data_IF_710708818103
#
_entry.id   IF_710708818103
#
_cell.length_a   1.000
_cell.length_b   1.000
_cell.length_c   1.000
_cell.angle_alpha   90.00
_cell.angle_beta   90.00
_cell.angle_gamma   90.00
#
_symmetry.space_group_name_H-M   'P 1'
#
loop_
_entity.id
_entity.type
_entity.pdbx_description
1 polymer ?
#
# COMPACT_ATOMS: atom_id res chain seq x y z
N UNK A 1 -21.38 -8.66 6.25
CA UNK A 1 -20.90 -7.77 4.48
C UNK A 1 -20.28 -6.76 5.03
N UNK A 2 -18.65 -6.97 4.61
CA UNK A 2 -18.09 -6.07 4.43
C UNK A 2 -17.90 -5.79 2.86
N UNK A 3 -18.82 -4.74 2.48
CA UNK A 3 -18.77 -4.32 0.92
C UNK A 3 -17.14 -3.19 1.12
N UNK A 4 -16.19 -3.84 1.43
CA UNK A 4 -15.10 -3.38 1.09
C UNK A 4 -14.80 -2.76 -0.35
N UNK A 5 -14.19 -1.89 -0.91
CA UNK A 5 -14.22 -0.89 -1.83
C UNK A 5 -12.91 -1.87 -2.61
N UNK A 6 -12.87 -2.69 -3.85
CA UNK A 6 -12.23 -3.37 -4.27
C UNK A 6 -11.09 -2.91 -5.03
N UNK A 7 -11.25 -1.67 -5.21
CA UNK A 7 -10.43 -0.30 -5.56
C UNK A 7 -10.55 0.74 -4.48
N UNK A 8 -9.39 1.66 -4.69
CA UNK A 8 -9.04 2.77 -3.53
C UNK A 8 -8.56 1.96 -2.55
N UNK A 9 -8.00 1.19 -2.19
CA UNK A 9 -7.25 0.56 -0.87
C UNK A 9 -6.11 1.66 -0.43
N UNK A 10 -6.22 1.37 0.68
CA UNK A 10 -5.20 1.92 1.61
C UNK A 10 -4.20 1.07 2.70
N UNK A 11 -2.75 1.45 1.78
CA UNK A 11 -1.85 0.50 2.90
C UNK A 11 -1.23 1.31 3.60
N UNK A 12 -0.55 1.01 4.68
CA UNK A 12 0.41 1.44 6.03
C UNK A 12 1.61 0.71 5.37
N UNK A 13 2.55 2.18 4.91
CA UNK A 13 4.33 1.27 4.99
C UNK A 13 5.26 1.54 5.89
N UNK A 14 5.29 0.58 7.06
CA UNK A 14 5.52 0.18 8.38
C UNK A 14 5.58 -0.86 8.74
N UNK A 15 6.78 -1.13 9.41
CA UNK A 15 7.27 -2.70 10.31
C UNK A 15 6.43 -2.06 11.79
N UNK A 16 5.90 -0.83 12.16
CA UNK A 16 5.40 -0.61 13.68
C UNK A 16 4.05 -1.21 13.59
N UNK A 17 3.68 -2.23 14.27
CA UNK A 17 2.86 -2.87 14.44
C UNK A 17 1.90 -2.53 15.37
N UNK A 18 2.15 -1.62 16.33
CA UNK A 18 1.44 -0.94 17.14
C UNK A 18 0.96 0.32 16.30
N UNK A 19 1.45 1.20 15.32
CA UNK A 19 0.72 1.69 14.05
C UNK A 19 -0.36 1.27 13.64
N UNK A 20 0.21 0.33 13.04
CA UNK A 20 -0.70 -0.37 12.01
C UNK A 20 -2.20 -1.19 13.34
N UNK A 21 -2.22 -1.34 14.52
CA UNK A 21 -3.12 -1.57 15.00
C UNK A 21 -3.99 -0.49 15.28
N UNK A 22 -3.04 0.95 15.45
CA UNK A 22 -4.14 1.91 15.57
C UNK A 22 -4.67 1.94 14.46
N UNK A 23 -4.60 2.01 13.90
CA UNK A 23 -5.14 2.49 12.37
C UNK A 23 -6.14 1.67 11.70
N UNK A 24 -5.76 0.07 11.92
CA UNK A 24 -6.78 -0.75 11.53
C UNK A 24 -7.77 -0.97 12.39
N UNK A 25 -8.05 -0.14 13.59
CA UNK A 25 -9.07 -0.16 14.58
C UNK A 25 -9.78 1.19 13.81
N UNK A 26 -9.29 1.48 12.93
CA UNK A 26 -10.43 2.65 11.49
C UNK A 26 -11.39 2.16 11.02
N UNK A 27 -11.34 0.58 10.44
CA UNK A 27 -11.72 -0.30 9.25
C UNK A 27 -11.27 0.67 8.14
N UNK A 28 -10.53 1.72 7.92
CA UNK A 28 -9.63 2.31 6.31
C UNK A 28 -8.94 1.68 6.14
N UNK A 29 -7.94 0.78 6.85
CA UNK A 29 -6.66 0.06 6.09
C UNK A 29 -6.99 -1.27 5.59
N UNK A 30 -5.88 -1.33 4.85
CA UNK A 30 -6.86 -2.95 3.65
C UNK A 30 -5.46 -3.72 4.11
N UNK A 31 -4.22 -3.12 4.01
CA UNK A 31 -3.06 -4.36 3.94
C UNK A 31 -2.02 -3.12 4.37
N UNK A 32 -0.54 -4.00 4.16
CA UNK A 32 0.96 -3.39 4.62
C UNK A 32 1.64 -3.57 3.91
N UNK A 33 2.58 -2.61 3.36
CA UNK A 33 3.58 -2.87 3.03
C UNK A 33 5.33 -2.73 3.71
N UNK A 34 6.20 -3.73 3.92
CA UNK A 34 7.04 -3.53 4.26
C UNK A 34 8.00 -3.78 3.34
N UNK A 35 9.95 -3.36 3.94
CA UNK A 35 10.85 -3.19 3.15
C UNK A 35 12.43 -3.69 4.36
N UNK A 36 12.91 -3.81 3.58
CA UNK A 36 14.36 -4.32 4.50
C UNK A 36 14.82 -3.23 5.61
N UNK A 37 14.95 -2.12 5.15
CA UNK A 37 15.12 -0.78 5.94
C UNK A 37 13.78 -0.62 6.87
N UNK A 38 12.32 -0.64 6.98
CA UNK A 38 11.76 -0.85 7.61
C UNK A 38 11.89 -1.67 8.70
N UNK A 39 11.97 -2.94 8.49
CA UNK A 39 11.96 -4.16 9.37
C UNK A 39 13.61 -3.58 10.23
N UNK A 40 14.43 -3.35 9.34
CA UNK A 40 15.85 -2.70 10.12
C UNK A 40 15.76 -1.83 11.56
N UNK A 41 14.92 -1.03 11.18
CA UNK A 41 14.38 -0.04 12.35
C UNK A 41 13.31 -0.26 12.99
N UNK A 42 12.52 -1.28 12.92
CA UNK A 42 11.96 -2.04 13.99
C UNK A 42 12.63 -2.69 15.09
N UNK A 43 14.14 -3.57 14.76
CA UNK A 43 14.83 -3.76 15.32
C UNK A 43 14.41 -5.34 15.89
N UNK A 44 13.44 -5.42 15.06
CA UNK A 44 12.58 -6.88 15.65
C UNK A 44 12.63 -8.04 14.37
N UNK A 45 12.68 -9.27 14.56
CA UNK A 45 12.69 -10.51 13.22
C UNK A 45 11.80 -10.05 12.64
N UNK A 46 11.81 -10.12 11.24
CA UNK A 46 10.76 -10.20 9.89
C UNK A 46 9.86 -10.84 10.63
N UNK A 47 9.67 -12.00 10.83
CA UNK A 47 8.71 -13.02 10.66
C UNK A 47 7.48 -12.98 12.19
N UNK A 48 8.28 -12.51 13.32
CA UNK A 48 7.44 -11.85 13.93
C UNK A 48 6.71 -10.88 14.20
N UNK A 49 7.03 -9.67 13.30
CA UNK A 49 6.68 -8.85 12.31
C UNK A 49 5.46 -8.99 12.13
N UNK A 50 5.40 -10.02 10.86
CA UNK A 50 4.96 -10.59 9.85
C UNK A 50 3.65 -11.17 10.55
N UNK A 51 3.82 -12.21 11.64
CA UNK A 51 2.46 -13.01 12.72
C UNK A 51 1.89 -12.22 13.12
N UNK A 52 2.63 -10.87 13.27
CA UNK A 52 1.73 -9.47 14.88
C UNK A 52 0.73 -9.12 13.63
N UNK A 53 1.19 -8.72 12.49
CA UNK A 53 0.37 -7.79 11.22
C UNK A 53 -1.28 -8.79 11.27
N UNK A 54 -0.63 -9.96 10.83
CA UNK A 54 -1.74 -11.19 10.71
C UNK A 54 -2.57 -11.18 11.86
N UNK A 55 -2.51 -11.40 12.85
CA UNK A 55 -3.14 -11.20 14.18
C UNK A 55 -3.76 -10.02 14.21
N UNK A 56 -3.41 -9.25 13.92
CA UNK A 56 -4.09 -7.92 13.93
C UNK A 56 -5.42 -8.02 12.80
N UNK A 57 -5.35 -8.83 12.20
CA UNK A 57 -6.48 -9.16 11.15
C UNK A 57 -6.52 -8.69 9.66
N UNK A 58 -5.08 -8.69 9.42
CA UNK A 58 -4.52 -7.41 7.59
C UNK A 58 -4.44 -8.52 7.03
N UNK A 59 -4.66 -8.89 5.68
CA UNK A 59 -4.81 -10.52 5.07
C UNK A 59 -4.05 -10.03 3.78
N UNK A 60 -3.03 -8.82 3.61
CA UNK A 60 -3.06 -8.65 2.27
C UNK A 60 -0.86 -7.45 3.43
N UNK A 61 0.11 -8.38 3.04
CA UNK A 61 1.37 -7.99 4.01
C UNK A 61 2.27 -8.08 2.74
N UNK A 62 2.51 -7.12 2.50
CA UNK A 62 3.73 -7.26 0.96
C UNK A 62 5.42 -7.54 1.90
N UNK A 63 5.87 -8.43 1.71
CA UNK A 63 7.14 -9.33 2.59
C UNK A 63 8.17 -9.44 1.72
N UNK A 64 9.01 -8.75 1.64
CA UNK A 64 10.07 -8.34 0.82
C UNK A 64 11.15 -9.67 0.81
N UNK A 65 11.58 -10.60 -0.04
CA UNK A 65 12.70 -10.89 0.11
C UNK A 65 14.00 -10.45 -0.99
N UNK A 66 15.05 -11.19 -0.94
CA UNK A 66 16.41 -10.41 -1.41
C UNK A 66 17.35 -11.53 -1.92
N UNK A 67 18.29 -11.20 -2.50
CA UNK A 67 19.18 -12.32 -3.11
C UNK A 67 18.98 -12.79 -4.64
N UNK A 68 19.75 -14.08 -5.28
CA UNK A 68 19.41 -14.23 -6.68
C UNK A 68 18.11 -14.96 -6.78
N UNK A 69 17.79 -15.12 -7.84
CA UNK A 69 16.47 -15.50 -8.28
C UNK A 69 15.91 -17.05 -7.79
N UNK A 70 16.96 -17.55 -7.56
CA UNK A 70 16.88 -19.00 -6.42
C UNK A 70 16.53 -18.71 -5.20
N UNK A 71 17.48 -17.56 -4.74
CA UNK A 71 17.05 -17.14 -3.37
C UNK A 71 15.64 -16.83 -2.90
N UNK A 72 15.46 -16.23 -3.66
CA UNK A 72 14.14 -15.35 -3.72
C UNK A 72 12.82 -16.23 -3.73
N UNK A 73 13.01 -17.17 -5.20
CA UNK A 73 11.50 -18.24 -5.34
C UNK A 73 11.51 -18.97 -3.55
N UNK A 74 12.98 -19.42 -3.22
CA UNK A 74 12.67 -20.57 -2.03
C UNK A 74 12.15 -19.95 -0.80
N UNK A 75 12.70 -18.82 -0.68
CA UNK A 75 12.23 -17.89 0.49
C UNK A 75 11.04 -16.99 0.03
N UNK A 76 10.05 -17.06 -0.99
CA UNK A 76 9.09 -16.45 -1.11
C UNK A 76 7.97 -17.95 -1.40
N UNK A 77 8.36 -19.20 -1.35
CA UNK A 77 7.48 -20.46 -1.00
C UNK A 77 7.75 -20.40 0.42
N UNK A 78 8.79 -19.90 0.80
CA UNK A 78 8.50 -20.88 2.64
C UNK A 78 7.99 -19.86 3.15
N UNK A 79 7.76 -17.94 3.19
CA UNK A 79 7.18 -17.11 3.40
C UNK A 79 5.21 -17.40 2.97
N UNK A 80 4.67 -17.90 1.88
CA UNK A 80 3.77 -17.77 1.28
C UNK A 80 3.12 -19.13 1.76
N UNK A 81 3.67 -20.08 2.64
CA UNK A 81 3.61 -21.37 3.25
C UNK A 81 3.47 -21.13 4.56
N UNK A 82 3.71 -20.10 5.36
CA UNK A 82 4.25 -20.05 6.39
C UNK A 82 2.61 -18.84 7.19
N UNK A 83 2.56 -18.02 5.73
CA UNK A 83 1.55 -16.81 6.09
C UNK A 83 0.67 -17.08 4.85
N UNK A 84 -0.12 -18.47 4.48
CA UNK A 84 -0.53 -18.77 3.38
C UNK A 84 -2.11 -17.71 2.80
N UNK A 85 -2.96 -16.81 3.94
CA UNK A 85 -3.76 -16.08 4.06
C UNK A 85 -3.45 -14.12 3.52
N UNK A 86 -2.07 -14.40 3.56
CA UNK A 86 -1.61 -12.35 4.29
C UNK A 86 -0.29 -12.49 3.17
N UNK A 87 0.46 -13.59 3.26
CA UNK A 87 1.55 -13.23 2.16
C UNK A 87 1.44 -12.62 0.64
N UNK A 88 1.70 -11.43 0.63
CA UNK A 88 2.37 -11.28 -0.85
C UNK A 88 3.81 -11.27 -0.71
N UNK A 89 5.01 -11.88 -1.97
CA UNK A 89 6.08 -11.78 -1.66
C UNK A 89 6.38 -10.51 -2.30
N UNK A 90 7.41 -9.65 -1.83
CA UNK A 90 7.86 -8.11 -2.81
C UNK A 90 9.19 -8.92 -3.08
N UNK A 91 9.62 -8.90 -4.37
CA UNK A 91 10.89 -8.86 -5.60
C UNK A 91 11.04 -7.40 -5.99
N UNK A 92 12.10 -7.43 -6.35
CA UNK A 92 12.72 -6.11 -7.14
C UNK A 92 12.45 -6.17 -8.57
N UNK A 93 12.42 -5.04 -9.12
CA UNK A 93 12.51 -5.14 -10.25
C UNK A 93 13.54 -5.13 -11.13
N UNK A 94 14.55 -6.76 -11.34
CA UNK A 94 15.42 -6.93 -12.00
C UNK A 94 15.35 -8.07 -12.59
N UNK A 95 16.08 -8.21 -13.47
CA UNK A 95 16.50 -9.69 -14.13
C UNK A 95 15.93 -11.39 -13.42
N UNK A 96 16.75 -11.19 -12.35
CA UNK A 96 16.30 -12.48 -11.39
C UNK A 96 14.88 -11.84 -10.15
N UNK A 97 14.73 -10.65 -10.15
CA UNK A 97 13.15 -10.82 -9.45
C UNK A 97 11.88 -11.07 -10.20
N UNK A 98 12.00 -10.80 -11.73
CA UNK A 98 11.49 -10.94 -13.06
C UNK A 98 11.11 -12.93 -12.34
N UNK A 99 12.26 -13.51 -12.55
CA UNK A 99 12.32 -14.95 -12.88
C UNK A 99 11.87 -15.32 -11.82
N UNK A 100 11.94 -15.02 -10.83
CA UNK A 100 11.31 -15.36 -9.14
C UNK A 100 9.53 -14.87 -9.13
N UNK A 101 9.33 -13.55 -10.05
CA UNK A 101 7.87 -13.43 -9.72
C UNK A 101 7.48 -14.42 -10.66
N UNK A 102 7.80 -14.60 -12.35
CA UNK A 102 7.10 -15.66 -12.68
C UNK A 102 7.14 -16.71 -12.35
N UNK A 103 7.77 -17.49 -11.61
CA UNK A 103 7.88 -19.16 -10.97
C UNK A 103 6.82 -18.81 -9.56
N UNK A 104 7.11 -17.92 -8.91
CA UNK A 104 5.84 -17.56 -7.96
C UNK A 104 4.66 -17.34 -8.05
N UNK A 105 4.27 -16.65 -8.98
CA UNK A 105 2.75 -16.53 -9.58
C UNK A 105 2.43 -17.13 -10.78
N UNK A 106 3.13 -17.75 -11.61
CA UNK A 106 2.65 -18.83 -12.70
C UNK A 106 2.66 -20.36 -11.83
N UNK A 107 3.82 -20.41 -11.16
CA UNK A 107 3.73 -21.59 -11.08
C UNK A 107 3.06 -21.98 -9.65
N UNK A 108 3.01 -21.50 -8.54
CA UNK A 108 2.72 -21.54 -7.25
C UNK A 108 1.83 -21.08 -6.82
N UNK A 109 1.10 -20.18 -7.45
CA UNK A 109 0.00 -18.98 -7.40
C UNK A 109 -0.06 -18.39 -6.19
N UNK A 110 1.19 -17.76 -6.43
CA UNK A 110 1.82 -17.18 -5.01
C UNK A 110 1.45 -15.26 -5.58
N UNK A 111 0.41 -14.51 -4.58
CA UNK A 111 0.72 -13.59 -4.74
C UNK A 111 1.78 -12.92 -4.54
N UNK A 112 2.78 -11.54 -5.86
CA UNK A 112 3.72 -11.11 -6.23
C UNK A 112 3.63 -9.58 -6.07
N UNK A 113 4.38 -8.67 -5.54
CA UNK A 113 4.47 -7.52 -5.67
C UNK A 113 5.67 -7.15 -6.48
N UNK A 114 5.88 -6.52 -7.33
CA UNK A 114 7.16 -6.16 -7.95
C UNK A 114 7.73 -4.65 -8.03
N UNK A 115 9.09 -4.54 -6.77
CA UNK A 115 8.61 -3.03 -6.19
C UNK A 115 9.74 -2.05 -7.08
N UNK A 116 10.71 -1.47 -6.75
CA UNK A 116 11.03 -0.40 -7.30
C UNK A 116 11.04 -0.16 -8.65
N UNK A 117 9.92 0.30 -9.61
CA UNK A 117 9.94 0.24 -10.29
C UNK A 117 9.57 2.09 -10.42
N UNK A 118 10.40 2.24 -11.42
CA UNK A 118 10.62 3.87 -11.94
C UNK A 118 10.47 4.28 -13.51
N UNK A 119 9.87 3.27 -14.26
CA UNK A 119 9.85 3.34 -15.75
C UNK A 119 8.41 2.70 -15.98
N UNK A 120 7.94 2.91 -17.20
CA UNK A 120 6.72 1.98 -17.97
C UNK A 120 6.90 0.50 -18.36
N UNK A 121 8.02 0.48 -18.90
CA UNK A 121 8.58 -0.49 -19.33
C UNK A 121 8.99 -1.55 -18.49
N UNK A 122 9.63 -1.23 -17.32
CA UNK A 122 9.32 -1.95 -15.76
C UNK A 122 8.13 -2.60 -15.74
N UNK A 123 6.82 -1.94 -15.59
CA UNK A 123 6.06 -2.33 -15.16
C UNK A 123 4.82 -3.29 -16.34
N UNK A 124 5.37 -2.88 -17.57
CA UNK A 124 5.45 -3.86 -18.52
C UNK A 124 5.27 -5.33 -18.41
N UNK A 125 7.09 -4.64 -18.25
CA UNK A 125 8.04 -6.59 -17.88
C UNK A 125 6.74 -7.25 -16.56
N UNK A 126 6.71 -6.64 -15.53
CA UNK A 126 6.59 -7.57 -14.33
C UNK A 126 5.31 -7.73 -14.43
N UNK A 127 4.13 -6.80 -15.69
CA UNK A 127 2.93 -7.83 -15.66
C UNK A 127 2.88 -8.54 -16.59
N UNK A 128 3.78 -9.51 -17.25
CA UNK A 128 4.46 -10.01 -18.18
C UNK A 128 4.83 -11.69 -17.46
N UNK A 129 5.59 -11.18 -16.27
CA UNK A 129 5.75 -12.11 -15.46
C UNK A 129 4.70 -12.53 -14.29
N UNK A 130 3.37 -12.07 -14.45
CA UNK A 130 2.33 -12.61 -13.89
C UNK A 130 2.60 -11.67 -12.23
N UNK A 131 2.74 -10.78 -12.28
CA UNK A 131 3.07 -9.41 -10.94
C UNK A 131 1.57 -9.49 -10.75
N UNK A 132 1.12 -9.85 -9.10
CA UNK A 132 -0.60 -9.19 -8.50
C UNK A 132 -0.45 -7.31 -8.77
N UNK A 133 0.81 -6.87 -8.08
CA UNK A 133 1.19 -5.37 -7.64
C UNK A 133 2.32 -4.80 -8.68
N UNK A 134 2.21 -4.26 -9.00
CA UNK A 134 3.17 -3.66 -9.45
C UNK A 134 3.63 -2.25 -8.32
N UNK A 135 4.65 -1.00 -7.92
CA UNK A 135 5.08 -0.60 -7.18
C UNK A 135 5.70 0.15 -7.86
N UNK A 136 5.13 1.39 -8.51
CA UNK A 136 5.83 2.67 -8.85
C UNK A 136 6.09 3.55 -7.89
N UNK A 137 7.87 4.28 -7.69
CA UNK A 137 7.91 4.74 -6.56
C UNK A 137 8.06 6.28 -6.88
N UNK A 138 6.83 6.74 -6.51
CA UNK A 138 6.14 7.89 -7.01
C UNK A 138 7.32 8.97 -6.13
N UNK A 139 7.58 9.24 -5.05
CA UNK A 139 8.11 10.44 -4.18
C UNK A 139 9.59 9.99 -4.03
N UNK A 140 10.29 8.98 -4.33
CA UNK A 140 11.41 8.41 -5.02
C UNK A 140 11.89 9.24 -6.35
N UNK A 141 11.01 9.23 -7.17
CA UNK A 141 11.20 10.18 -8.79
C UNK A 141 10.92 11.85 -8.37
N UNK A 142 10.19 12.15 -7.32
CA UNK A 142 9.85 13.61 -6.95
C UNK A 142 10.92 14.23 -6.63
N UNK A 143 11.73 13.34 -5.38
CA UNK A 143 13.07 13.34 -5.21
C UNK A 143 14.22 13.15 -6.00
N UNK A 144 14.08 12.92 -7.33
CA UNK A 144 14.87 13.31 -8.62
C UNK A 144 14.80 14.31 -9.21
N UNK A 145 13.87 15.35 -8.95
CA UNK A 145 12.80 16.13 -9.81
C UNK A 145 12.31 15.80 -11.13
N UNK A 146 11.80 14.03 -10.96
CA UNK A 146 11.20 13.42 -12.30
C UNK A 146 9.71 13.40 -11.81
N UNK A 147 8.41 13.53 -12.47
CA UNK A 147 7.10 13.49 -12.05
C UNK A 147 6.80 11.70 -11.95
N UNK A 148 6.48 11.83 -10.45
CA UNK A 148 6.32 10.85 -10.20
C UNK A 148 4.87 10.20 -10.35
N UNK A 149 4.14 11.24 -10.12
CA UNK A 149 2.59 11.30 -10.29
C UNK A 149 1.97 10.67 -12.04
N UNK A 150 2.88 11.20 -13.06
CA UNK A 150 3.17 11.45 -14.45
C UNK A 150 3.04 9.45 -15.09
N UNK A 151 4.26 8.99 -14.09
CA UNK A 151 4.60 7.31 -13.83
C UNK A 151 3.06 6.54 -13.67
N UNK A 152 2.32 6.86 -12.70
CA UNK A 152 0.98 6.30 -12.71
C UNK A 152 0.02 6.29 -13.68
N UNK A 153 0.04 7.45 -14.30
CA UNK A 153 -0.66 7.77 -15.65
C UNK A 153 -0.34 6.95 -16.15
N UNK A 154 0.80 7.09 -17.19
CA UNK A 154 1.39 6.23 -18.08
C UNK A 154 1.08 4.79 -17.87
N UNK A 155 1.51 4.47 -17.01
CA UNK A 155 1.23 2.43 -16.37
C UNK A 155 -0.43 2.32 -16.46
N UNK A 156 -1.11 3.09 -16.11
CA UNK A 156 -2.74 2.93 -15.84
C UNK A 156 -3.03 2.85 -17.51
N UNK A 157 -2.68 4.29 -18.23
CA UNK A 157 -3.04 3.97 -19.99
C UNK A 157 -2.41 2.64 -20.90
N UNK A 158 -1.14 2.29 -20.40
CA UNK A 158 -0.97 1.13 -21.01
C UNK A 158 -1.64 -0.10 -20.52
N UNK A 159 -1.64 -0.38 -19.29
CA UNK A 159 -2.34 -1.38 -18.83
C UNK A 159 -3.99 -1.58 -19.22
N UNK A 160 -4.86 -0.36 -19.15
CA UNK A 160 -6.24 -0.10 -19.85
C UNK A 160 -6.29 -0.16 -21.04
N UNK A 161 -5.30 0.00 -22.34
CA UNK A 161 -5.34 -0.31 -23.40
C UNK A 161 -5.20 -1.13 -23.51
N UNK A 162 -4.09 -1.96 -22.73
CA UNK A 162 -4.02 -3.86 -23.26
C UNK A 162 -4.60 -4.41 -22.66
N UNK A 163 -5.65 -4.41 -21.74
CA UNK A 163 -6.64 -4.49 -21.08
C UNK A 163 -5.67 -5.69 -19.90
N UNK A 164 -4.73 -4.93 -19.10
CA UNK A 164 -4.37 -6.21 -18.03
C UNK A 164 -4.96 -5.63 -16.95
N UNK A 165 -5.77 -6.64 -16.58
CA UNK A 165 -7.03 -6.32 -14.96
C UNK A 165 -5.88 -7.22 -14.16
N UNK A 166 -5.13 -8.17 -14.56
CA UNK A 166 -4.87 -9.30 -13.06
C UNK A 166 -3.42 -8.35 -12.62
N UNK A 167 -2.99 -7.10 -13.13
CA UNK A 167 -1.92 -7.11 -12.71
C UNK A 167 -2.13 -5.18 -11.66
N UNK A 168 -2.11 -5.22 -10.17
CA UNK A 168 -3.18 -3.65 -9.83
C UNK A 168 -1.91 -2.76 -9.50
N UNK A 169 -1.80 -1.39 -9.80
CA UNK A 169 -0.88 -0.52 -9.30
C UNK A 169 -0.81 0.25 -7.71
N UNK A 170 0.10 -0.40 -7.24
CA UNK A 170 0.23 0.04 -5.93
C UNK A 170 1.22 1.14 -6.04
N UNK A 171 0.94 2.50 -6.12
CA UNK A 171 1.72 3.91 -5.91
C UNK A 171 1.78 3.67 -4.62
N UNK A 172 3.45 3.97 -4.10
CA UNK A 172 4.91 3.72 -3.77
C UNK A 172 5.42 4.84 -3.13
N UNK A 173 5.96 5.27 -2.39
CA UNK A 173 7.09 5.58 -1.63
C UNK A 173 6.42 7.44 -1.45
N UNK A 174 5.34 7.36 -1.33
CA UNK A 174 4.42 8.38 -1.00
C UNK A 174 5.01 9.41 0.15
N UNK A 175 4.68 10.96 -0.26
CA UNK A 175 5.40 12.00 0.68
C UNK A 175 4.65 12.41 1.67
N UNK A 176 3.28 12.96 0.58
CA UNK A 176 2.74 13.77 1.05
C UNK A 176 0.66 13.20 0.72
N UNK A 177 -0.08 14.29 1.39
CA UNK A 177 -1.37 13.85 1.42
C UNK A 177 -1.76 14.25 0.22
N UNK A 178 -1.61 15.17 -0.67
CA UNK A 178 -2.09 15.26 -2.35
C UNK A 178 -1.18 13.97 -3.63
N UNK A 179 -0.18 13.73 -2.74
CA UNK A 179 0.54 12.34 -3.87
C UNK A 179 -0.17 11.41 -3.90
N UNK A 180 -1.64 11.03 -2.42
CA UNK A 180 -2.40 9.79 -2.07
C UNK A 180 -3.65 10.13 -3.12
N UNK A 181 -4.13 11.64 -3.48
CA UNK A 181 -5.44 11.15 -4.28
C UNK A 181 -5.37 11.44 -5.03
N UNK A 182 -4.17 12.39 -5.71
CA UNK A 182 -3.06 12.43 -7.20
C UNK A 182 -2.80 10.87 -7.80
N UNK A 183 -2.15 9.72 -6.81
CA UNK A 183 -2.33 8.38 -7.01
C UNK A 183 -3.62 8.02 -7.95
N UNK A 184 -4.61 7.76 -6.95
CA UNK A 184 -6.20 7.54 -7.50
C UNK A 184 -6.47 8.07 -8.54
N UNK A 185 -6.51 9.49 -8.75
CA UNK A 185 -6.83 9.76 -10.23
C UNK A 185 -6.23 9.52 -11.25
N UNK A 186 -4.68 9.29 -11.20
CA UNK A 186 -4.31 8.72 -12.39
C UNK A 186 -4.14 7.06 -12.54
N UNK A 187 -5.14 6.71 -12.08
CA UNK A 187 -5.57 5.24 -11.97
C UNK A 187 -4.47 4.07 -11.05
N UNK A 188 -3.93 4.66 -9.93
CA UNK A 188 -3.10 3.81 -8.96
C UNK A 188 -4.96 2.94 -8.47
N UNK A 189 -4.78 1.47 -8.24
CA UNK A 189 -5.66 0.90 -7.32
C UNK A 189 -5.48 0.71 -5.83
N UNK A 190 -4.20 1.31 -5.45
CA UNK A 190 -3.47 0.64 -3.98
C UNK A 190 -2.68 1.95 -3.63
N UNK A 191 -2.56 3.16 -2.93
CA UNK A 191 -2.03 3.86 -2.22
C UNK A 191 -1.43 3.32 -1.07
N UNK A 192 0.35 2.79 -0.83
CA UNK A 192 1.39 2.48 0.88
C UNK A 192 1.87 3.87 0.41
N UNK A 193 1.58 4.12 2.48
CA UNK A 193 1.68 5.23 2.65
C UNK A 193 2.58 5.42 4.29
N UNK A 194 3.77 6.15 4.84
CA UNK A 194 3.70 5.90 6.28
C UNK A 194 2.71 6.13 6.97
N UNK A 195 2.46 6.15 7.91
CA UNK A 195 1.65 6.21 9.29
C UNK A 195 1.15 7.95 8.78
N UNK A 196 2.17 8.99 8.95
CA UNK A 196 2.63 10.42 9.40
C UNK A 196 2.05 10.59 8.38
N UNK A 197 1.66 10.34 6.80
CA UNK A 197 1.16 10.65 5.74
C UNK A 197 -1.01 10.53 5.85
N UNK A 198 -0.69 9.13 6.32
CA UNK A 198 -2.37 9.01 6.63
C UNK A 198 -2.86 9.78 7.56
N UNK A 199 -2.16 9.74 8.63
CA UNK A 199 -2.62 10.67 10.16
C UNK A 199 -3.18 12.17 9.17
N UNK A 200 -2.49 12.95 8.43
CA UNK A 200 -2.22 14.02 7.79
C UNK A 200 -3.84 14.18 6.78
N UNK A 201 -4.01 13.62 6.14
CA UNK A 201 -5.25 12.93 5.64
C UNK A 201 -6.79 13.64 6.01
N UNK A 202 -6.66 13.43 7.59
CA UNK A 202 -7.73 13.89 8.43
C UNK A 202 -7.62 15.34 8.60
N UNK A 203 -6.49 16.36 8.38
CA UNK A 203 -6.23 17.87 8.48
C UNK A 203 -7.03 18.69 7.61
N UNK A 204 -7.86 19.31 7.45
CA UNK A 204 -8.28 20.13 7.09
C UNK A 204 -9.24 21.57 7.97
N UNK A 205 -8.37 22.93 7.53
CA UNK A 205 -8.69 24.00 8.19
C UNK A 205 -10.38 24.34 8.05
N UNK A 206 -10.88 23.81 7.02
CA UNK A 206 -11.95 23.92 7.40
C UNK A 206 -12.93 23.20 8.07
N UNK A 207 -12.36 22.03 7.64
CA UNK A 207 -13.11 20.77 8.96
C UNK A 207 -13.47 21.53 10.32
N UNK A 208 -11.94 21.83 10.78
CA UNK A 208 -11.79 22.22 12.15
C UNK A 208 -12.60 23.65 12.29
N UNK A 209 -13.04 24.70 11.60
CA UNK A 209 -13.95 25.53 11.56
C UNK A 209 -15.23 25.26 11.66
N UNK A 210 -15.81 23.93 10.87
CA UNK A 210 -16.81 23.63 10.49
C UNK A 210 -17.19 22.89 12.23
N UNK A 211 -16.02 22.27 12.68
CA UNK A 211 -16.89 21.71 13.86
C UNK A 211 -16.56 22.62 14.88
N UNK A 212 -15.86 23.54 15.39
CA UNK A 212 -16.31 24.59 16.32
C UNK A 212 -17.34 25.43 15.82
N UNK A 213 -17.92 25.90 14.65
CA UNK A 213 -19.37 26.43 14.37
C UNK A 213 -19.96 25.69 15.00
N UNK A 214 -20.29 24.33 14.64
CA UNK A 214 -21.47 23.41 14.80
C UNK A 214 -21.62 22.73 16.41
N UNK A 215 -20.31 22.97 16.93
CA UNK A 215 -19.81 22.39 18.08
C UNK A 215 -21.20 24.34 19.77
N UNK A 216 -20.54 25.25 18.70
CA UNK A 216 -21.18 26.61 19.29
C UNK A 216 -22.79 26.78 19.09
N UNK A 217 -23.09 25.98 17.94
CA UNK A 217 -24.55 25.78 17.81
C UNK A 217 -25.03 25.16 18.64
N UNK A 218 -24.77 23.73 18.65
CA UNK A 218 -25.33 22.66 19.52
C UNK A 218 -25.11 22.54 20.97
N UNK A 219 -24.29 23.59 21.31
CA UNK A 219 -24.76 24.22 23.09
C UNK A 219 -25.22 25.15 23.01
N UNK A 220 -26.16 26.05 22.22
CA UNK A 220 -26.58 26.93 22.45
C UNK A 220 -28.17 26.53 22.08
N UNK A 221 -28.09 25.35 21.16
CA UNK A 221 -29.68 24.36 21.04
C UNK A 221 -30.08 23.91 22.11
N UNK A 222 -28.81 23.64 23.24
CA UNK A 222 -28.96 22.61 24.59
C UNK A 222 -29.55 23.22 25.43
N UNK A 223 -29.01 25.04 25.47
CA UNK A 223 -29.15 26.12 26.34
C UNK A 223 -31.01 26.31 26.02
N UNK A 224 -31.21 26.34 25.05
CA UNK A 224 -32.79 26.75 24.67
C UNK A 224 -33.24 25.43 24.87
N UNK A 225 -33.49 24.38 24.72
CA UNK A 225 -34.35 23.33 24.81
C UNK A 225 -34.22 23.29 26.92
N UNK A 226 -33.42 23.49 27.41
CA UNK A 226 -32.90 23.08 28.59
C UNK A 226 -33.86 24.41 29.48
N UNK A 227 -34.38 25.96 28.96
CA UNK A 227 -34.91 26.38 29.51
C UNK A 227 -36.55 26.42 29.12
N UNK A 228 -37.10 25.78 28.39
CA UNK A 228 -37.92 25.06 27.95
C UNK A 228 -38.87 23.68 28.66
N UNK A 229 -37.84 23.53 29.35
CA UNK A 229 -38.35 22.09 30.26
C UNK A 229 -38.37 22.14 31.39
#
# INVERSE_FOLDING_TARGET
MNNKLESMKIFLDTADTDLIRKYYGTGLIDGVTTNPTLIRRSGRDPEEVYEEIQNIGLHDISMEVVGDSNEMIEEGIRLATKFPNSCTVKVPCTPDGLVACAELSMKNCIRVNVTLIFDVAQAILSAKAGASYVSPFVGRLDDNSIAGLELIKNIDEVFRVQCIHRTKILSASIRYVNSVSQSFANGAHIVTMPPSVFDKMYNHVLTDKGLEIFDADHKETQKLIGEHG
#
